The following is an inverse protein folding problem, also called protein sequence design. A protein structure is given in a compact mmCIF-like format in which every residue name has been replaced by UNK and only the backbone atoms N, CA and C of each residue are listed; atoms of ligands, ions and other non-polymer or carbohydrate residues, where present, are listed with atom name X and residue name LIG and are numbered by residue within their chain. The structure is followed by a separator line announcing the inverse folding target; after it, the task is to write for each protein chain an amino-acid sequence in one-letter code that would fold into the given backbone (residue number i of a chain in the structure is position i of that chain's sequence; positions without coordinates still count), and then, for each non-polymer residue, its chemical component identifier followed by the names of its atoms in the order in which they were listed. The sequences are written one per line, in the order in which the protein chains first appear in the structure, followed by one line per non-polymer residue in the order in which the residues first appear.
data_IF_040873113132
#
_entry.id   IF_040873113132
#
_cell.length_a   1.000
_cell.length_b   1.000
_cell.length_c   1.000
_cell.angle_alpha   90.00
_cell.angle_beta   90.00
_cell.angle_gamma   90.00
#
_symmetry.space_group_name_H-M   'P 1'
#
loop_
_entity.id
_entity.type
_entity.pdbx_description
1 polymer ?
#
# COMPACT_ATOMS: atom_id res chain seq x y z
N UNK A 1 32.44 -0.53 -3.91
CA UNK A 1 32.44 1.04 -3.18
C UNK A 1 32.26 1.78 -4.56
N UNK A 2 31.03 2.59 -4.38
CA UNK A 2 30.59 3.40 -5.82
C UNK A 2 31.72 4.88 -5.65
N UNK A 3 32.47 5.83 -6.33
CA UNK A 3 33.58 6.41 -6.11
C UNK A 3 32.74 7.69 -5.63
N UNK A 4 31.85 7.92 -5.48
CA UNK A 4 30.96 8.87 -5.13
C UNK A 4 30.11 8.68 -3.60
N UNK A 5 30.33 9.22 -2.19
CA UNK A 5 29.85 9.37 -1.29
C UNK A 5 27.92 9.48 -1.24
N UNK A 6 27.34 9.10 -0.35
CA UNK A 6 25.88 9.27 -0.43
C UNK A 6 25.72 10.87 -0.99
N UNK A 7 26.06 11.39 -0.45
CA UNK A 7 25.35 12.97 -1.06
C UNK A 7 25.96 13.66 -2.22
N UNK A 8 26.42 12.58 -3.02
CA UNK A 8 26.59 13.17 -4.69
C UNK A 8 26.06 12.24 -5.63
N UNK A 9 25.54 11.11 -5.35
CA UNK A 9 24.37 10.46 -5.84
C UNK A 9 23.17 11.07 -6.34
N UNK A 10 22.58 11.50 -5.51
CA UNK A 10 21.01 12.15 -5.75
C UNK A 10 21.43 13.20 -6.70
N UNK A 11 22.68 14.24 -6.43
CA UNK A 11 22.46 15.22 -7.72
C UNK A 11 23.16 14.39 -9.09
N UNK A 12 23.46 13.18 -8.80
CA UNK A 12 23.54 12.95 -10.83
C UNK A 12 22.89 12.06 -10.90
N UNK A 13 21.40 11.94 -10.75
CA UNK A 13 20.40 11.75 -11.08
C UNK A 13 19.75 11.70 -12.20
N UNK A 14 18.82 10.99 -12.85
CA UNK A 14 18.41 12.48 -13.96
C UNK A 14 17.61 13.15 -14.07
N UNK A 15 16.94 14.03 -14.67
CA UNK A 15 15.94 15.08 -14.90
C UNK A 15 14.74 14.27 -14.53
N UNK A 16 14.75 12.68 -15.88
CA UNK A 16 13.28 11.98 -15.66
C UNK A 16 12.96 11.27 -14.06
N UNK A 17 13.82 10.82 -13.74
CA UNK A 17 13.75 10.26 -12.21
C UNK A 17 13.20 11.44 -10.62
N UNK A 18 13.36 12.43 -11.00
CA UNK A 18 12.79 13.68 -10.68
C UNK A 18 11.43 14.05 -10.78
N UNK A 19 11.50 13.88 -12.18
CA UNK A 19 9.94 14.03 -13.00
C UNK A 19 9.11 12.54 -12.09
N UNK A 20 9.40 11.28 -12.23
CA UNK A 20 8.63 10.33 -11.58
C UNK A 20 8.39 10.42 -10.44
N UNK A 21 9.20 11.08 -9.15
CA UNK A 21 9.21 11.03 -8.07
C UNK A 21 8.13 12.21 -7.54
N UNK A 22 8.23 13.61 -8.30
CA UNK A 22 7.64 14.38 -7.85
C UNK A 22 5.87 14.25 -8.25
N UNK A 23 5.98 13.25 -9.67
CA UNK A 23 4.85 13.18 -10.03
C UNK A 23 4.21 11.94 -8.94
N UNK A 24 4.95 10.86 -8.48
CA UNK A 24 4.40 9.97 -7.95
C UNK A 24 4.00 10.56 -6.29
N UNK A 25 5.07 12.19 -5.71
CA UNK A 25 4.47 12.76 -4.22
C UNK A 25 3.22 13.53 -4.51
N UNK A 26 3.03 14.36 -5.95
CA UNK A 26 1.60 14.62 -5.81
C UNK A 26 0.36 13.92 -5.87
N UNK A 27 0.66 12.79 -6.70
CA UNK A 27 -0.35 11.65 -6.52
C UNK A 27 -0.43 11.11 -5.41
N UNK A 28 0.44 11.01 -4.50
CA UNK A 28 0.06 10.33 -3.09
C UNK A 28 -0.29 11.32 -2.18
N UNK A 29 0.14 12.61 -2.45
CA UNK A 29 -0.56 13.84 -1.25
C UNK A 29 -2.25 13.55 -1.41
N UNK A 30 -2.64 13.98 -2.87
CA UNK A 30 -4.40 13.90 -3.91
C UNK A 30 -4.41 12.23 -3.02
N UNK A 31 -4.29 11.26 -3.22
CA UNK A 31 -4.55 9.96 -2.60
C UNK A 31 -4.67 10.17 -1.57
N UNK A 32 -3.70 10.33 -0.39
CA UNK A 32 -3.53 10.29 0.85
C UNK A 32 -4.68 11.25 1.62
N UNK A 33 -4.63 12.11 1.47
CA UNK A 33 -5.48 13.48 1.77
C UNK A 33 -7.14 12.92 1.56
N UNK A 34 -7.24 12.21 0.15
CA UNK A 34 -8.93 11.43 0.38
C UNK A 34 -8.98 10.43 1.06
N UNK A 35 -8.19 9.54 1.39
CA UNK A 35 -8.43 8.53 1.87
C UNK A 35 -8.19 8.25 3.44
N UNK A 36 -7.35 9.60 4.00
CA UNK A 36 -7.57 10.06 5.64
C UNK A 36 -9.06 10.53 6.06
N UNK A 37 -10.30 10.44 4.77
CA UNK A 37 -11.29 11.56 5.06
C UNK A 37 -12.18 10.69 4.88
N UNK A 38 -12.19 9.80 4.04
CA UNK A 38 -13.30 9.15 2.87
C UNK A 38 -13.99 7.85 3.68
N UNK A 39 -13.47 7.09 4.59
CA UNK A 39 -14.19 6.21 5.56
C UNK A 39 -14.97 6.91 6.25
N UNK A 40 -14.91 8.09 6.96
CA UNK A 40 -15.69 8.87 7.50
C UNK A 40 -16.58 9.87 6.95
N UNK A 41 -16.18 10.31 5.18
CA UNK A 41 -17.40 10.49 4.59
C UNK A 41 -18.34 9.45 4.31
N UNK A 42 -17.98 8.30 4.09
CA UNK A 42 -18.88 7.13 4.11
C UNK A 42 -19.97 7.23 4.86
N UNK A 43 -19.18 7.17 5.77
CA UNK A 43 -20.50 6.71 7.40
C UNK A 43 -21.25 8.22 7.70
N UNK A 44 -20.96 8.68 7.88
CA UNK A 44 -21.36 10.42 8.15
C UNK A 44 -22.20 10.93 7.28
N UNK A 45 -21.83 10.97 6.16
CA UNK A 45 -22.15 11.62 5.27
C UNK A 45 -23.22 10.85 4.29
N UNK A 46 -23.01 9.84 3.71
CA UNK A 46 -23.33 8.85 2.23
C UNK A 46 -24.18 7.70 3.62
N UNK A 47 -24.13 7.74 4.85
CA UNK A 47 -24.94 6.63 5.67
C UNK A 47 -24.29 5.28 5.31
N UNK A 48 -22.86 5.15 4.96
CA UNK A 48 -22.65 3.65 4.76
C UNK A 48 -22.64 2.62 6.14
N UNK A 49 -23.06 1.74 5.79
CA UNK A 49 -22.84 0.74 6.66
C UNK A 49 -21.33 0.63 7.06
N UNK A 50 -20.76 -0.46 8.31
CA UNK A 50 -19.41 -0.40 7.83
C UNK A 50 -18.80 -1.89 6.86
N UNK A 51 -19.77 -2.96 7.22
CA UNK A 51 -19.66 -4.01 5.76
C UNK A 51 -19.58 -3.28 4.58
N UNK A 52 -20.39 -2.05 3.83
CA UNK A 52 -19.90 -1.44 2.92
C UNK A 52 -18.54 -0.77 3.09
N UNK A 53 -18.54 -0.43 3.86
CA UNK A 53 -16.89 0.18 3.82
C UNK A 53 -15.73 -0.90 3.60
N UNK A 54 -15.86 -2.01 4.69
CA UNK A 54 -15.31 -3.12 4.35
C UNK A 54 -15.09 -3.57 3.00
N UNK A 55 -16.07 -3.84 2.62
CA UNK A 55 -16.13 -4.38 1.13
C UNK A 55 -15.58 -3.27 0.04
N UNK A 56 -16.19 -1.92 0.36
CA UNK A 56 -15.40 -0.97 -0.66
C UNK A 56 -13.65 -1.02 -0.50
N UNK A 57 -13.50 -0.95 0.82
CA UNK A 57 -11.93 -0.91 0.83
C UNK A 57 -11.22 -2.43 0.47
N UNK A 58 -11.60 -3.43 0.65
CA UNK A 58 -11.04 -4.78 0.20
C UNK A 58 -11.31 -4.96 -1.00
N UNK A 59 -12.43 -4.69 -1.89
CA UNK A 59 -11.86 -4.80 -3.19
C UNK A 59 -11.10 -3.85 -3.61
N UNK A 60 -10.79 -2.19 -3.39
CA UNK A 60 -10.24 -1.94 -3.66
C UNK A 60 -8.59 -2.05 -3.75
N UNK A 61 -8.57 -2.59 -2.35
CA UNK A 61 -6.77 -3.14 -2.12
C UNK A 61 -6.33 -4.13 -2.90
N UNK A 62 -7.53 -4.94 -3.14
CA UNK A 62 -7.55 -6.46 -3.99
C UNK A 62 -7.26 -6.41 -5.31
N UNK A 63 -8.27 -4.97 -6.01
CA UNK A 63 -8.00 -4.77 -7.34
C UNK A 63 -6.56 -3.91 -8.18
N UNK A 64 -5.96 -3.36 -6.80
CA UNK A 64 -4.81 -3.00 -7.01
C UNK A 64 -3.98 -3.86 -7.08
N UNK A 65 -3.76 -4.79 -6.17
CA UNK A 65 -2.77 -6.21 -6.66
C UNK A 65 -2.75 -6.92 -7.45
N UNK A 66 -4.60 -7.21 -7.91
CA UNK A 66 -4.21 -8.22 -9.35
C UNK A 66 -3.85 -7.25 -10.44
N UNK A 67 -4.53 -5.97 -10.58
CA UNK A 67 -4.10 -4.98 -11.76
C UNK A 67 -2.68 -5.09 -12.11
N UNK A 68 -1.80 -5.02 -10.50
CA UNK A 68 -0.04 -4.59 -10.78
C UNK A 68 0.47 -5.91 -11.16
N UNK A 69 -0.11 -7.51 -11.20
CA UNK A 69 0.61 -8.88 -11.81
C UNK A 69 0.39 -8.05 -13.49
N UNK A 70 -0.89 -8.21 -13.85
CA UNK A 70 -1.24 -7.87 -15.26
C UNK A 70 -0.17 -6.90 -15.60
N UNK A 71 -0.23 -5.78 -15.12
CA UNK A 71 0.39 -4.53 -15.56
C UNK A 71 1.96 -4.50 -16.27
N UNK A 72 2.70 -5.34 -15.82
CA UNK A 72 3.79 -5.59 -15.87
C UNK A 72 4.40 -6.32 -17.20
N UNK A 73 3.69 -7.49 -17.27
CA UNK A 73 3.43 -7.93 -18.51
C UNK A 73 3.07 -7.32 -19.77
N UNK A 74 2.19 -6.87 -19.35
CA UNK A 74 1.28 -5.49 -20.36
C UNK A 74 2.45 -4.60 -20.69
N UNK A 75 3.24 -3.90 -19.76
CA UNK A 75 4.12 -2.84 -20.21
C UNK A 75 5.16 -3.75 -20.80
N UNK A 76 5.58 -5.02 -20.88
CA UNK A 76 6.97 -5.55 -21.57
C UNK A 76 5.74 -5.77 -22.97
N UNK A 77 4.83 -6.27 -23.17
CA UNK A 77 4.24 -6.71 -24.16
C UNK A 77 3.78 -5.28 -25.42
N UNK A 78 3.53 -4.39 -24.94
CA UNK A 78 3.70 -2.57 -25.07
C UNK A 78 4.81 -2.18 -26.20
N UNK A 79 5.62 -2.23 -24.72
CA UNK A 79 6.80 -1.63 -25.37
C UNK A 79 6.85 -0.36 -24.76
N UNK A 80 5.61 0.47 -24.24
CA UNK A 80 4.82 1.63 -24.37
C UNK A 80 4.63 1.96 -22.98
N UNK A 81 6.08 2.23 -21.65
CA UNK A 81 5.96 2.75 -20.47
C UNK A 81 5.13 3.66 -20.12
N UNK A 82 5.69 4.66 -20.91
CA UNK A 82 5.09 5.81 -20.40
C UNK A 82 3.53 6.01 -20.81
N UNK A 83 3.05 5.29 -21.92
CA UNK A 83 1.37 5.42 -21.80
C UNK A 83 0.97 4.79 -21.02
N UNK A 84 1.40 3.96 -20.37
CA UNK A 84 0.49 2.86 -19.14
C UNK A 84 0.59 3.78 -17.97
N UNK A 85 1.85 4.11 -17.90
CA UNK A 85 1.99 5.16 -16.59
C UNK A 85 1.36 6.60 -16.76
N UNK A 86 1.29 7.40 -17.69
CA UNK A 86 -0.10 7.88 -18.01
C UNK A 86 -0.88 7.92 -17.49
N UNK A 87 -1.66 6.63 -18.27
CA UNK A 87 -3.09 6.32 -18.12
C UNK A 87 -3.34 5.99 -16.69
N UNK A 88 -2.32 5.22 -16.30
CA UNK A 88 -2.80 4.98 -14.76
C UNK A 88 -2.94 5.81 -13.93
N UNK A 89 -2.14 7.08 -14.09
CA UNK A 89 -2.16 8.15 -13.20
C UNK A 89 -3.44 9.15 -13.77
N UNK A 90 -3.87 9.38 -15.05
CA UNK A 90 -4.99 9.85 -15.49
C UNK A 90 -6.02 8.97 -15.20
N UNK A 91 -6.14 7.84 -14.90
CA UNK A 91 -7.08 7.52 -14.01
C UNK A 91 -7.63 7.19 -12.87
N UNK A 92 -6.58 7.50 -12.19
CA UNK A 92 -6.56 8.50 -10.90
C UNK A 92 -7.00 9.66 -10.69
N UNK A 93 -6.70 10.63 -11.27
CA UNK A 93 -6.36 11.70 -11.34
C UNK A 93 -8.03 11.95 -11.63
N UNK A 94 -8.81 11.15 -12.87
CA UNK A 94 -9.98 11.75 -12.97
C UNK A 94 -11.35 11.05 -12.42
N UNK A 95 -10.71 10.20 -11.13
CA UNK A 95 -12.02 9.76 -9.94
C UNK A 95 -11.97 10.42 -8.67
N UNK A 96 -10.81 11.89 -8.71
CA UNK A 96 -10.65 12.58 -7.79
C UNK A 96 -11.80 13.35 -7.25
N UNK A 97 -12.61 14.06 -8.98
CA UNK A 97 -13.48 14.85 -8.22
C UNK A 97 -14.78 14.05 -8.31
N UNK A 98 -15.04 12.86 -8.31
CA UNK A 98 -16.25 11.89 -8.07
C UNK A 98 -16.31 11.59 -6.45
N UNK A 99 -15.34 11.64 -5.90
CA UNK A 99 -15.65 11.61 -3.93
C UNK A 99 -16.43 12.87 -3.60
N UNK A 100 -15.94 13.76 -3.64
CA UNK A 100 -16.80 14.97 -3.79
C UNK A 100 -18.04 15.19 -4.13
N UNK A 101 -18.11 14.58 -5.32
CA UNK A 101 -19.55 14.78 -5.91
C UNK A 101 -20.82 13.36 -5.85
N UNK A 102 -20.02 12.60 -5.01
CA UNK A 102 -20.28 11.19 -4.89
C UNK A 102 -22.22 11.83 -3.56
N UNK A 103 -23.12 11.19 -4.43
CA UNK A 103 -24.10 11.22 -3.65
C UNK A 103 -25.26 10.05 -2.49
N UNK A 104 -23.68 8.97 -3.33
CA UNK A 104 -24.14 7.46 -2.73
C UNK A 104 -22.81 6.79 -2.54
N UNK A 105 -22.80 5.51 -1.54
CA UNK A 105 -22.36 5.14 -1.59
C UNK A 105 -21.68 4.32 -2.90
N UNK A 106 -22.48 4.29 -3.86
CA UNK A 106 -22.07 3.26 -4.90
C UNK A 106 -20.81 4.29 -6.01
N UNK A 107 -21.33 5.28 -5.90
CA UNK A 107 -20.42 6.35 -6.37
C UNK A 107 -19.21 6.28 -6.44
N UNK A 108 -18.94 6.15 -4.43
CA UNK A 108 -17.60 6.22 -3.97
C UNK A 108 -17.02 4.59 -4.42
N UNK A 109 -17.42 3.61 -4.28
CA UNK A 109 -17.02 2.46 -4.82
C UNK A 109 -16.41 2.53 -6.51
N UNK A 110 -17.38 3.09 -7.21
CA UNK A 110 -16.95 3.77 -8.86
C UNK A 110 -15.90 4.02 -8.93
N UNK A 111 -15.60 5.22 -8.42
CA UNK A 111 -14.59 5.80 -7.79
C UNK A 111 -12.81 5.14 -7.33
N UNK A 112 -13.23 4.80 -6.36
CA UNK A 112 -12.21 3.58 -5.82
C UNK A 112 -11.97 2.65 -6.55
N UNK A 113 -12.79 1.70 -7.21
CA UNK A 113 -12.50 0.39 -8.11
C UNK A 113 -11.56 1.09 -9.06
N UNK A 114 -11.81 2.24 -9.64
CA UNK A 114 -11.20 3.06 -11.22
C UNK A 114 -9.47 3.00 -10.54
N UNK A 115 -9.59 4.05 -9.52
CA UNK A 115 -8.44 4.68 -9.04
C UNK A 115 -7.45 3.79 -8.85
N UNK A 116 -8.18 2.82 -8.30
CA UNK A 116 -7.07 1.36 -7.82
C UNK A 116 -6.74 0.31 -9.38
N UNK A 117 -7.60 0.40 -10.07
CA UNK A 117 -6.74 0.25 -11.56
C UNK A 117 -6.36 0.92 -12.20
N UNK A 118 -6.09 2.22 -11.88
CA UNK A 118 -5.24 3.16 -12.27
C UNK A 118 -3.83 2.78 -11.31
N UNK A 119 -4.26 2.72 -10.19
CA UNK A 119 -2.78 2.78 -9.29
C UNK A 119 -1.81 0.94 -10.07
N UNK A 120 -3.05 -0.03 -10.49
CA UNK A 120 -1.88 -1.29 -10.46
C UNK A 120 -1.51 -1.26 -12.15
N UNK A 121 -2.19 -0.29 -12.87
CA UNK A 121 -1.88 -0.03 -14.35
C UNK A 121 -0.41 0.56 -13.94
N UNK A 122 -0.09 1.79 -13.26
CA UNK A 122 1.54 2.43 -13.30
C UNK A 122 2.33 1.97 -12.69
N UNK A 123 2.31 0.98 -11.87
CA UNK A 123 2.89 0.48 -11.03
C UNK A 123 4.19 -0.11 -11.65
N UNK A 124 3.96 -1.40 -12.40
CA UNK A 124 5.11 -2.09 -12.73
C UNK A 124 5.61 -0.75 -13.92
N UNK A 125 5.51 -0.48 -14.56
CA UNK A 125 5.16 0.47 -15.79
C UNK A 125 6.62 1.93 -15.19
N UNK A 126 6.10 2.28 -13.79
CA UNK A 126 7.16 2.77 -13.23
C UNK A 126 8.03 2.75 -12.77
N UNK A 127 8.35 1.12 -12.29
CA UNK A 127 9.08 1.06 -11.26
C UNK A 127 10.26 0.05 -12.55
N UNK A 128 9.54 0.00 -13.64
CA UNK A 128 10.73 -0.06 -15.33
C UNK A 128 11.59 0.94 -16.09
N UNK A 129 10.51 2.17 -15.66
CA UNK A 129 10.90 3.23 -16.35
C UNK A 129 12.37 3.74 -15.14
N UNK A 130 12.05 4.03 -13.98
CA UNK A 130 12.86 4.36 -12.93
C UNK A 130 14.13 3.51 -13.36
N UNK A 131 14.55 2.17 -14.08
CA UNK A 131 15.21 0.95 -14.00
C UNK A 131 16.04 1.60 -15.57
N UNK A 132 14.96 2.06 -16.55
CA UNK A 132 15.64 2.46 -17.78
C UNK A 132 16.27 3.85 -18.00
N UNK A 133 15.59 4.64 -17.28
CA UNK A 133 16.58 5.80 -16.87
C UNK A 133 17.47 6.08 -16.11
N UNK A 134 17.81 5.18 -15.83
CA UNK A 134 19.13 5.00 -14.09
C UNK A 134 20.00 4.12 -14.70
N UNK A 135 21.38 5.09 -14.80
CA UNK A 135 22.63 3.65 -14.80
C UNK A 135 22.56 2.94 -14.01
N UNK A 136 22.78 1.57 -14.40
CA UNK A 136 22.99 0.43 -12.99
C UNK A 136 23.46 0.62 -11.59
N UNK A 137 24.59 1.91 -11.58
CA UNK A 137 25.36 1.99 -10.37
C UNK A 137 24.54 3.17 -9.88
N UNK A 138 23.82 4.15 -10.45
CA UNK A 138 22.76 4.69 -9.78
C UNK A 138 20.89 4.34 -9.14
N UNK A 139 20.63 3.54 -9.49
CA UNK A 139 19.45 2.47 -9.51
C UNK A 139 18.92 3.01 -8.24
N UNK A 140 19.63 2.17 -6.83
CA UNK A 140 19.98 2.47 -5.40
C UNK A 140 18.99 3.71 -5.19
N UNK A 141 20.20 4.53 -5.76
CA UNK A 141 19.40 6.46 -5.31
C UNK A 141 18.34 6.63 -5.92
N UNK A 142 18.17 6.60 -7.04
CA UNK A 142 17.23 6.42 -8.17
C UNK A 142 15.75 5.51 -7.59
N UNK A 143 15.32 4.64 -6.95
CA UNK A 143 14.59 4.04 -5.98
C UNK A 143 14.54 5.12 -4.81
N UNK A 144 15.65 5.21 -3.99
CA UNK A 144 15.42 5.36 -2.99
C UNK A 144 15.06 6.89 -2.68
N UNK A 145 15.66 7.33 -3.72
CA UNK A 145 14.87 9.03 -4.29
C UNK A 145 13.31 8.99 -4.45
N UNK A 146 12.79 7.63 -5.57
CA UNK A 146 11.17 8.15 -5.87
C UNK A 146 10.35 7.54 -3.86
N UNK A 147 11.14 6.40 -3.33
CA UNK A 147 10.52 5.62 -1.94
C UNK A 147 10.49 7.37 -0.72
N UNK A 148 11.41 7.40 -1.09
CA UNK A 148 10.93 8.97 0.03
C UNK A 148 10.03 9.92 -0.58
N UNK A 149 9.96 10.28 -1.83
CA UNK A 149 8.83 11.29 -2.31
C UNK A 149 7.48 10.38 -2.30
N UNK A 150 7.32 9.07 -2.26
CA UNK A 150 6.12 8.90 -2.00
C UNK A 150 5.81 8.84 -0.15
N UNK A 151 7.11 8.71 0.37
CA UNK A 151 6.78 8.54 2.10
C UNK A 151 6.54 9.87 2.22
N UNK A 152 7.02 10.73 1.94
CA UNK A 152 6.87 12.48 2.34
C UNK A 152 5.32 12.84 1.21
N UNK A 153 4.82 12.55 -0.03
CA UNK A 153 3.65 12.11 -0.29
C UNK A 153 2.54 11.74 0.38
N UNK A 154 2.64 10.59 1.06
CA UNK A 154 1.68 9.66 2.38
C UNK A 154 1.48 10.54 3.53
N UNK A 155 2.71 11.45 3.83
CA UNK A 155 3.01 12.06 4.87
C UNK A 155 2.20 13.56 4.89
N UNK A 156 2.39 14.30 3.54
CA UNK A 156 1.30 15.48 3.17
C UNK A 156 -0.17 15.44 3.47
N UNK A 157 -0.19 14.21 2.89
CA UNK A 157 -1.91 14.02 2.15
C UNK A 157 -3.03 14.41 3.32
N UNK A 158 -2.45 13.65 4.04
CA UNK A 158 -3.51 13.69 5.90
C UNK A 158 -2.86 14.67 6.55
N UNK A 159 -1.96 15.51 6.51
CA UNK A 159 -1.16 16.43 7.34
C UNK A 159 -1.84 17.75 6.52
N UNK A 160 -2.37 17.76 5.40
CA UNK A 160 -3.21 19.05 4.59
C UNK A 160 -4.79 18.18 4.54
N UNK A 161 -5.06 17.59 4.87
CA UNK A 161 -6.32 17.15 5.39
C UNK A 161 -6.65 18.14 6.69
N UNK A 162 -5.97 17.87 7.91
CA UNK A 162 -6.03 18.05 9.09
C UNK A 162 -6.37 19.94 8.68
N UNK A 163 -5.02 20.28 8.15
CA UNK A 163 -4.95 22.01 7.90
C UNK A 163 -6.33 22.49 7.06
N UNK A 164 -6.69 21.71 5.95
CA UNK A 164 -8.30 22.34 5.52
C UNK A 164 -9.39 22.31 5.94
N UNK A 165 -9.04 20.68 6.93
CA UNK A 165 -10.68 20.92 7.77
C UNK A 165 -10.75 21.61 8.79
N UNK A 166 -9.46 22.20 9.50
CA UNK A 166 -9.78 23.33 10.34
C UNK A 166 -10.32 24.70 9.27
N UNK A 167 -9.59 24.90 8.64
CA UNK A 167 -9.86 26.22 7.50
C UNK A 167 -11.06 26.20 7.12
N UNK A 168 -11.71 25.03 6.55
CA UNK A 168 -13.03 24.63 5.83
C UNK A 168 -13.89 24.28 6.84
N UNK A 169 -13.88 24.57 8.00
CA UNK A 169 -14.70 24.47 9.40
C UNK A 169 -15.86 22.73 9.32
N UNK A 170 -14.78 21.67 8.73
CA UNK A 170 -14.75 20.55 8.47
C UNK A 170 -15.84 20.27 7.50
N UNK A 171 -15.75 20.45 6.40
CA UNK A 171 -16.49 20.48 5.16
C UNK A 171 -15.56 19.22 4.39
N UNK A 172 -15.68 18.14 4.27
CA UNK A 172 -15.23 16.86 4.05
C UNK A 172 -15.48 17.17 2.33
N UNK A 173 -16.09 17.87 2.16
CA UNK A 173 -16.76 18.01 0.45
C UNK A 173 -15.46 18.95 -0.16
N UNK A 174 -15.50 20.23 0.44
CA UNK A 174 -14.66 21.14 0.25
C UNK A 174 -13.41 20.91 0.07
N UNK A 175 -12.46 20.02 1.19
CA UNK A 175 -11.26 19.61 1.52
C UNK A 175 -11.12 18.50 0.28
N UNK A 176 -11.80 17.63 0.30
CA UNK A 176 -11.50 16.55 -1.04
C UNK A 176 -11.48 17.11 -2.49
N UNK A 177 -12.29 18.27 -2.87
CA UNK A 177 -11.49 19.31 -4.15
C UNK A 177 -10.76 19.38 -3.92
N UNK A 178 -10.10 19.87 -2.80
CA UNK A 178 -8.05 20.66 -3.15
C UNK A 178 -7.70 19.47 -3.75
N UNK A 179 -7.73 17.77 -3.29
CA UNK A 179 -7.16 16.51 -3.61
C UNK A 179 -7.25 16.55 -4.89
N UNK A 180 -7.91 17.22 -6.05
CA UNK A 180 -8.05 17.54 -7.29
C UNK A 180 -6.69 18.04 -8.02
N UNK A 181 -6.29 18.94 -7.44
CA UNK A 181 -5.44 20.07 -7.91
C UNK A 181 -3.77 19.11 -7.92
N UNK A 182 -3.15 18.63 -6.72
CA UNK A 182 -2.40 17.75 -7.15
C UNK A 182 -2.05 16.21 -7.71
N UNK A 183 -3.45 16.05 -7.95
CA UNK A 183 -3.71 15.07 -8.47
C UNK A 183 -3.36 15.21 -10.58
N UNK A 184 -3.79 16.01 -10.89
CA UNK A 184 -3.81 17.00 -12.16
C UNK A 184 -2.63 17.30 -12.60
N UNK A 185 -1.47 17.99 -11.56
CA UNK A 185 -0.31 18.34 -11.42
C UNK A 185 0.41 17.08 -11.65
N UNK A 186 -0.08 15.77 -11.28
CA UNK A 186 0.96 14.68 -11.21
C UNK A 186 1.06 14.41 -12.83
N UNK A 187 0.19 14.18 -13.12
CA UNK A 187 -0.70 13.72 -14.60
C UNK A 187 0.27 14.96 -15.50
N UNK A 188 0.00 16.25 -15.49
CA UNK A 188 0.78 16.88 -16.14
C UNK A 188 2.56 16.86 -16.21
N UNK A 189 2.63 16.85 -15.17
CA UNK A 189 4.23 16.90 -15.11
C UNK A 189 4.27 15.30 -15.49
N UNK A 190 4.11 13.78 -15.74
CA UNK A 190 4.40 13.05 -16.23
C UNK A 190 4.35 12.94 -17.78
N UNK A 191 3.18 13.60 -18.35
CA UNK A 191 2.66 13.72 -19.48
C UNK A 191 3.48 14.67 -20.25
N UNK A 192 4.47 15.96 -19.89
CA UNK A 192 5.06 16.80 -20.27
C UNK A 192 6.68 16.16 -20.15
N UNK A 193 6.78 15.74 -19.19
CA UNK A 193 9.10 15.56 -18.59
C UNK A 193 9.33 14.28 -18.97
N UNK A 194 8.57 13.07 -18.59
CA UNK A 194 9.04 11.91 -18.95
C UNK A 194 9.03 11.39 -20.25
N UNK A 195 9.84 11.23 -20.99
CA UNK A 195 9.97 10.39 -22.03
C UNK A 195 9.89 9.42 -21.81
N UNK A 196 10.13 8.48 -23.18
CA UNK A 196 10.29 7.29 -23.60
C UNK A 196 11.60 6.29 -23.59
N UNK A 197 12.04 6.23 -22.92
CA UNK A 197 13.48 5.78 -23.63
C UNK A 197 13.54 4.90 -24.64
N UNK A 198 14.56 5.42 -26.15
CA UNK A 198 14.61 4.50 -26.93
C UNK A 198 14.99 2.90 -26.92
N UNK A 199 14.20 2.29 -26.95
CA UNK A 199 15.00 1.02 -26.69
C UNK A 199 15.64 0.61 -28.21
N UNK A 200 16.96 0.62 -28.07
CA UNK A 200 17.15 -0.31 -28.63
C UNK A 200 17.07 -1.77 -29.17
N UNK A 201 17.11 -2.44 -30.22
CA UNK A 201 16.23 -3.75 -30.44
C UNK A 201 16.80 -4.77 -29.93
N UNK A 202 17.34 -4.74 -28.34
CA UNK A 202 18.21 -5.50 -27.67
C UNK A 202 17.11 -6.34 -26.94
N UNK A 203 16.51 -7.53 -27.54
CA UNK A 203 16.24 -8.83 -27.31
C UNK A 203 15.29 -8.88 -25.92
N UNK A 204 13.93 -8.23 -25.84
CA UNK A 204 13.74 -8.15 -24.57
C UNK A 204 12.63 -9.57 -24.13
N UNK A 205 13.30 -10.52 -23.51
CA UNK A 205 12.69 -11.94 -23.26
C UNK A 205 11.14 -11.44 -23.00
N UNK A 206 10.31 -11.57 -23.63
CA UNK A 206 8.68 -11.62 -23.44
C UNK A 206 7.98 -12.27 -22.31
N UNK A 207 8.15 -12.13 -21.56
CA UNK A 207 7.99 -12.96 -20.43
C UNK A 207 6.50 -13.60 -20.68
N UNK A 208 6.97 -14.89 -21.11
CA UNK A 208 5.83 -15.68 -20.80
C UNK A 208 4.42 -15.52 -20.29
N UNK A 209 3.06 -15.64 -20.39
CA UNK A 209 1.96 -15.42 -19.80
C UNK A 209 2.00 -16.32 -18.64
N UNK A 210 1.72 -15.90 -17.44
CA UNK A 210 1.78 -16.89 -16.15
C UNK A 210 0.63 -18.26 -16.72
N UNK A 211 1.16 -19.55 -16.57
CA UNK A 211 0.12 -20.42 -16.85
C UNK A 211 -0.11 -21.55 -15.59
N UNK A 212 -1.31 -21.44 -15.59
CA UNK A 212 -1.40 -23.03 -14.50
C UNK A 212 -0.28 -24.51 -14.57
N UNK A 213 0.15 -24.52 -15.61
CA UNK A 213 1.26 -25.36 -15.52
C UNK A 213 2.47 -25.29 -14.69
N UNK A 214 2.59 -23.70 -15.04
CA UNK A 214 3.97 -22.91 -14.14
C UNK A 214 3.98 -22.65 -12.49
N UNK A 215 2.72 -22.78 -12.05
CA UNK A 215 1.82 -22.70 -10.62
C UNK A 215 2.25 -24.54 -10.03
N UNK A 216 2.07 -25.41 -10.35
CA UNK A 216 2.12 -26.72 -10.53
C UNK A 216 3.73 -26.73 -10.17
N UNK A 217 4.86 -26.33 -10.55
CA UNK A 217 6.34 -26.78 -10.70
C UNK A 217 7.01 -25.75 -9.48
N UNK A 218 6.35 -24.92 -8.83
CA UNK A 218 6.39 -24.14 -7.63
C UNK A 218 6.61 -25.54 -6.15
N UNK A 219 7.74 -25.38 -5.27
CA UNK A 219 8.09 -26.30 -4.73
C UNK A 219 7.10 -26.01 -3.10
N UNK A 220 6.77 -27.18 -2.66
CA UNK A 220 5.85 -27.18 -1.73
C UNK A 220 5.79 -26.32 -0.54
N UNK A 221 7.30 -25.38 -0.18
CA UNK A 221 7.96 -24.58 0.85
C UNK A 221 7.01 -23.33 -0.05
N UNK A 222 7.26 -22.89 -1.24
CA UNK A 222 6.59 -21.84 -1.65
C UNK A 222 5.20 -21.66 -1.15
N UNK A 223 4.22 -22.38 -1.25
CA UNK A 223 3.41 -22.81 -0.73
C UNK A 223 2.57 -22.71 0.78
N UNK A 224 3.36 -22.84 1.34
CA UNK A 224 3.51 -22.63 2.96
C UNK A 224 3.92 -21.39 3.09
N UNK A 225 4.96 -20.67 2.20
CA UNK A 225 5.05 -19.22 2.48
C UNK A 225 3.67 -18.08 1.84
N UNK A 226 2.81 -18.49 0.69
CA UNK A 226 2.16 -18.39 0.49
C UNK A 226 0.96 -18.26 1.66
N UNK A 227 0.62 -19.83 2.16
CA UNK A 227 -0.65 -19.77 3.10
C UNK A 227 -0.34 -18.88 4.10
N UNK A 228 1.03 -18.63 4.65
CA UNK A 228 1.57 -17.84 5.73
C UNK A 228 1.34 -16.47 5.72
N UNK A 229 1.50 -15.83 4.43
CA UNK A 229 0.70 -14.94 3.99
C UNK A 229 0.10 -14.13 3.54
N UNK A 230 -1.31 -15.20 3.57
CA UNK A 230 -2.44 -15.19 3.39
C UNK A 230 -3.19 -15.40 4.83
N UNK A 231 -2.62 -16.28 5.87
CA UNK A 231 -3.35 -15.92 6.97
C UNK A 231 -2.77 -14.93 7.57
N UNK A 232 -1.41 -14.52 7.15
CA UNK A 232 -0.64 -12.69 7.54
C UNK A 232 -1.43 -11.45 7.33
N UNK A 233 -2.00 -11.76 5.92
CA UNK A 233 -2.92 -10.69 5.59
C UNK A 233 -4.37 -10.67 5.82
N UNK A 234 -4.76 -12.01 6.44
CA UNK A 234 -6.16 -11.97 7.23
C UNK A 234 -6.01 -11.06 8.60
N UNK A 235 -4.86 -11.20 9.20
CA UNK A 235 -4.85 -9.99 10.13
C UNK A 235 -4.62 -8.90 10.22
N UNK A 236 -4.43 -8.29 8.71
CA UNK A 236 -4.17 -6.89 8.36
C UNK A 236 -5.51 -6.61 7.63
N UNK A 237 -6.37 -6.12 8.37
CA UNK A 237 -7.84 -5.54 7.32
C UNK A 237 -7.09 -3.98 7.00
N UNK A 238 -8.27 -3.26 6.53
CA UNK A 238 -8.06 -1.63 6.17
C UNK A 238 -7.96 -0.84 6.50
N UNK A 239 -6.73 -0.24 6.54
CA UNK A 239 -6.49 0.90 7.68
C UNK A 239 -7.71 2.36 8.02
N UNK A 240 -8.80 2.06 7.60
CA UNK A 240 -9.95 2.76 7.34
C UNK A 240 -10.73 2.64 8.26
N UNK A 241 -10.47 1.17 9.17
CA UNK A 241 -11.01 0.92 10.24
C UNK A 241 -10.52 1.42 11.74
N UNK A 242 -8.93 2.07 11.21
CA UNK A 242 -8.58 2.63 12.55
C UNK A 242 -8.90 4.22 12.24
N UNK A 243 -9.17 4.91 11.15
CA UNK A 243 -9.97 5.92 11.20
C UNK A 243 -11.54 6.16 11.92
N UNK A 244 -12.10 4.83 11.69
CA UNK A 244 -13.62 4.89 12.19
C UNK A 244 -13.34 5.13 13.39
N UNK A 245 -12.24 3.86 13.79
CA UNK A 245 -12.10 3.62 15.88
C UNK A 245 -11.81 5.19 15.97
N UNK A 246 -10.70 6.38 15.63
CA UNK A 246 -10.87 7.42 16.36
C UNK A 246 -11.89 8.23 16.23
N UNK A 247 -12.58 7.70 15.16
CA UNK A 247 -14.28 9.09 15.13
C UNK A 247 -14.67 8.09 16.35
N UNK A 248 -15.17 6.60 16.22
CA UNK A 248 -16.05 6.53 17.52
C UNK A 248 -15.91 6.50 19.17
N UNK A 249 -14.73 6.86 18.81
CA UNK A 249 -14.10 7.44 20.38
C UNK A 249 -13.92 8.69 20.78
N UNK A 250 -14.41 9.52 19.75
CA UNK A 250 -15.35 10.76 19.88
C UNK A 250 -13.86 12.00 19.45
N UNK A 251 -12.68 11.40 18.23
CA UNK A 251 -11.70 12.35 17.78
C UNK A 251 -12.96 13.49 16.71
N UNK A 252 -12.38 14.87 16.91
CA UNK A 252 -13.50 15.12 16.00
C UNK A 252 -12.85 15.05 14.85
N UNK A 253 -13.89 15.64 13.89
CA UNK A 253 -13.69 15.03 12.57
C UNK A 253 -12.30 15.86 11.88
N UNK A 254 -11.76 17.40 12.25
CA UNK A 254 -10.75 17.78 11.56
C UNK A 254 -9.60 17.03 11.97
N UNK A 255 -9.42 16.30 13.09
CA UNK A 255 -7.94 15.97 13.94
C UNK A 255 -8.15 14.23 13.11
N UNK A 256 -9.08 13.73 12.45
CA UNK A 256 -9.07 11.97 12.76
C UNK A 256 -8.08 11.61 11.45
N UNK A 257 -7.42 12.67 10.37
CA UNK A 257 -6.57 12.28 9.63
C UNK A 257 -5.27 12.19 10.40
N UNK A 258 -5.32 12.82 11.71
CA UNK A 258 -3.65 12.51 12.56
C UNK A 258 -3.65 10.96 12.72
N UNK A 259 -4.18 10.28 13.09
CA UNK A 259 -4.51 8.76 12.77
C UNK A 259 -3.29 8.64 12.00
N UNK A 260 -3.77 8.53 10.46
CA UNK A 260 -2.66 8.03 9.48
C UNK A 260 -1.31 8.58 9.64
N UNK A 261 -1.38 10.15 10.08
CA UNK A 261 0.14 10.70 10.15
C UNK A 261 0.79 10.25 11.44
N UNK A 262 0.10 9.48 12.59
CA UNK A 262 0.67 8.88 13.18
C UNK A 262 1.84 7.39 12.65
N UNK A 263 0.90 6.83 12.14
CA UNK A 263 0.60 5.56 11.41
C UNK A 263 1.77 5.43 10.19
N UNK A 264 1.93 6.39 9.95
CA UNK A 264 2.79 6.67 8.60
C UNK A 264 4.19 7.11 8.87
N UNK A 265 3.90 8.19 9.91
CA UNK A 265 5.50 8.08 11.00
C UNK A 265 6.33 7.47 11.20
N UNK A 266 5.78 6.75 12.27
CA UNK A 266 6.46 5.22 12.50
C UNK A 266 6.80 4.13 11.44
N UNK A 267 5.76 4.54 10.91
CA UNK A 267 6.25 3.61 9.53
C UNK A 267 7.38 4.22 9.02
N UNK A 268 7.57 5.21 8.41
CA UNK A 268 8.45 5.77 7.35
C UNK A 268 9.91 6.32 8.83
N UNK A 269 9.75 6.36 9.30
CA UNK A 269 10.99 6.41 10.36
C UNK A 269 11.57 4.74 10.90
N UNK A 270 10.77 4.01 11.08
CA UNK A 270 11.55 2.46 11.69
C UNK A 270 11.52 1.91 10.48
N UNK A 271 11.32 2.19 8.96
CA UNK A 271 11.60 1.42 7.66
C UNK A 271 12.69 1.29 7.57
N UNK A 272 14.12 2.19 8.19
CA UNK A 272 15.37 1.88 7.68
C UNK A 272 15.95 1.30 8.49
N UNK A 273 15.57 1.30 9.76
CA UNK A 273 15.93 0.44 10.91
C UNK A 273 15.96 -1.06 10.77
N UNK A 274 14.61 -0.98 10.36
CA UNK A 274 13.93 -2.32 10.14
C UNK A 274 14.36 -3.26 8.89
N UNK A 275 14.74 -2.68 8.20
CA UNK A 275 15.49 -2.87 6.98
C UNK A 275 17.12 -3.21 7.15
N UNK A 276 17.63 -2.35 7.54
CA UNK A 276 18.64 -2.77 8.16
C UNK A 276 19.35 -3.84 9.10
N UNK A 277 18.35 -4.11 10.19
CA UNK A 277 17.88 -5.23 10.46
C UNK A 277 17.93 -7.08 10.15
N UNK A 278 16.91 -6.88 8.75
CA UNK A 278 17.03 -7.50 8.03
C UNK A 278 18.16 -8.00 7.63
N UNK A 279 19.33 -7.27 7.27
CA UNK A 279 20.21 -7.85 6.90
C UNK A 279 20.86 -8.66 8.23
N UNK A 280 20.88 -8.03 9.29
CA UNK A 280 21.86 -8.88 10.42
C UNK A 280 20.80 -10.24 11.73
N UNK A 281 20.00 -10.09 11.47
CA UNK A 281 18.92 -10.71 12.19
C UNK A 281 17.57 -11.54 10.94
N UNK A 282 17.57 -12.72 11.79
CA UNK A 282 16.43 -14.05 10.88
C UNK A 282 15.40 -12.86 10.32
N UNK A 283 14.82 -13.30 8.87
CA UNK A 283 13.50 -12.47 8.42
C UNK A 283 12.11 -13.12 9.70
N UNK A 284 12.83 -13.94 10.27
CA UNK A 284 11.59 -15.03 10.74
C UNK A 284 11.20 -14.16 12.42
N UNK A 285 12.07 -13.75 12.57
CA UNK A 285 12.29 -12.71 13.91
C UNK A 285 11.96 -11.80 13.92
N UNK A 286 12.11 -11.24 12.70
CA UNK A 286 11.40 -9.92 12.57
C UNK A 286 10.18 -9.98 12.10
N UNK A 287 9.70 -10.89 11.06
CA UNK A 287 8.66 -11.29 10.91
C UNK A 287 7.45 -11.42 12.20
N UNK A 288 8.25 -12.22 13.33
CA UNK A 288 7.49 -12.66 14.55
C UNK A 288 7.27 -11.60 15.26
N UNK A 289 8.18 -10.23 15.43
CA UNK A 289 8.62 -8.94 16.36
C UNK A 289 7.10 -7.75 15.79
N UNK A 290 6.74 -8.46 14.51
CA UNK A 290 5.95 -7.42 13.54
C UNK A 290 4.57 -8.13 13.97
N UNK A 291 3.91 -9.45 14.15
CA UNK A 291 3.04 -10.03 14.65
C UNK A 291 2.68 -9.53 15.98
N UNK A 292 3.84 -9.35 16.78
CA UNK A 292 3.58 -9.11 18.26
C UNK A 292 3.07 -8.38 18.29
N UNK A 293 3.45 -7.34 17.69
CA UNK A 293 3.50 -5.42 17.25
C UNK A 293 2.12 -5.31 16.66
N UNK A 294 1.73 -6.12 15.66
CA UNK A 294 0.50 -6.31 15.20
C UNK A 294 -0.97 -6.50 16.07
N UNK A 295 -0.39 -7.39 16.99
CA UNK A 295 -1.29 -7.84 18.09
C UNK A 295 -1.46 -6.98 19.10
N UNK A 296 -0.46 -6.40 19.52
CA UNK A 296 -0.55 -5.70 20.87
C UNK A 296 -1.26 -4.13 19.90
N UNK A 297 -1.24 -3.35 19.05
CA UNK A 297 -2.10 -2.44 18.11
C UNK A 297 -3.55 -2.56 18.21
N UNK A 298 -3.81 -4.26 17.94
CA UNK A 298 -5.51 -4.51 17.77
C UNK A 298 -5.76 -4.80 19.27
N UNK A 299 -5.01 -5.17 20.16
CA UNK A 299 -5.35 -5.36 21.31
C UNK A 299 -5.77 -3.95 21.80
N UNK A 300 -4.73 -2.89 21.78
CA UNK A 300 -5.13 -1.45 22.34
C UNK A 300 -6.28 -0.98 21.57
N UNK A 301 -6.45 -1.22 20.23
CA UNK A 301 -7.73 -0.66 19.51
C UNK A 301 -9.15 -1.32 19.98
N UNK A 302 -8.86 -2.38 19.99
CA UNK A 302 -10.33 -3.28 20.59
C UNK A 302 -10.73 -2.74 21.97
N UNK A 303 -9.57 -2.24 23.00
CA UNK A 303 -10.12 -1.79 24.51
C UNK A 303 -9.72 0.03 24.44
N UNK A 304 -9.58 0.69 23.03
CA UNK A 304 -9.64 2.00 23.13
C UNK A 304 -10.82 2.90 23.48
N UNK A 305 -10.67 3.71 24.63
CA UNK A 305 -11.46 4.36 25.24
C UNK A 305 -11.73 6.09 24.94
N UNK A 306 -10.17 6.20 24.19
CA UNK A 306 -9.66 7.83 23.87
C UNK A 306 -9.25 7.69 22.88
N UNK A 307 -8.59 8.57 22.30
CA UNK A 307 -8.29 9.07 20.85
C UNK A 307 -6.94 9.00 21.16
N UNK A 308 -6.16 8.88 22.32
CA UNK A 308 -5.03 8.60 22.88
C UNK A 308 -4.56 7.18 22.57
N UNK A 309 -5.05 5.92 23.08
CA UNK A 309 -5.06 4.57 22.43
C UNK A 309 -5.30 4.87 21.39
N UNK A 310 -6.51 5.05 20.49
CA UNK A 310 -6.14 5.23 19.13
C UNK A 310 -4.61 5.18 18.69
N UNK A 311 -4.02 6.55 18.73
CA UNK A 311 -3.00 6.92 18.54
C UNK A 311 -1.75 5.91 18.91
N UNK A 312 -1.87 5.20 20.01
CA UNK A 312 -0.82 4.43 20.63
C UNK A 312 -0.89 3.31 19.35
N UNK A 313 -1.97 2.40 19.29
CA UNK A 313 -2.70 1.54 18.91
C UNK A 313 -2.05 1.77 16.88
N UNK A 314 -2.08 3.47 16.48
CA UNK A 314 -2.03 3.67 14.78
C UNK A 314 -0.58 3.68 14.80
N UNK A 315 0.35 4.03 16.27
CA UNK A 315 1.62 3.61 15.75
C UNK A 315 2.80 2.82 15.84
N UNK A 316 1.64 1.76 17.02
CA UNK A 316 2.18 0.26 16.74
C UNK A 316 1.97 -0.26 15.32
N UNK A 317 0.81 0.13 14.96
CA UNK A 317 0.36 -0.86 13.17
C UNK A 317 1.59 -0.19 12.87
N UNK A 318 1.90 1.33 12.47
CA UNK A 318 2.76 1.93 11.68
C UNK A 318 3.95 1.30 11.87
N UNK A 319 4.57 0.81 13.25
CA UNK A 319 5.86 0.00 13.20
C UNK A 319 5.58 -1.70 13.15
N UNK A 320 4.67 -2.27 13.02
CA UNK A 320 4.46 -3.51 12.45
C UNK A 320 4.94 -3.25 10.85
N UNK A 321 4.11 -2.56 10.59
CA UNK A 321 4.60 -2.21 9.02
C UNK A 321 5.73 -2.36 8.46
N UNK A 322 6.49 -1.73 9.07
CA UNK A 322 7.92 -1.55 8.85
C UNK A 322 8.94 -2.92 9.25
N UNK A 323 8.41 -3.70 10.11
CA UNK A 323 8.70 -4.97 10.10
C UNK A 323 8.90 -5.91 9.21
N UNK A 324 7.53 -5.53 8.30
CA UNK A 324 7.35 -6.49 8.15
C UNK A 324 6.25 -6.54 6.61
N UNK A 325 6.65 -5.50 5.27
CA UNK A 325 6.01 -4.85 4.46
C UNK A 325 7.23 -5.44 3.27
N UNK A 326 8.36 -5.45 3.96
CA UNK A 326 9.42 -6.03 2.55
C UNK A 326 9.26 -8.06 2.74
N UNK A 327 9.69 -8.22 4.18
CA UNK A 327 10.12 -9.77 4.40
C UNK A 327 9.50 -10.27 3.73
N UNK A 328 8.09 -10.28 3.64
CA UNK A 328 6.89 -11.20 3.00
C UNK A 328 7.24 -11.69 1.16
N UNK A 329 7.49 -10.52 0.87
CA UNK A 329 8.72 -10.14 -0.66
C UNK A 329 9.80 -10.83 -0.51
N UNK A 330 10.25 -10.92 0.43
CA UNK A 330 11.85 -11.24 0.10
C UNK A 330 11.72 -13.02 0.16
N UNK A 331 10.78 -13.84 1.45
CA UNK A 331 10.60 -14.72 1.46
C UNK A 331 10.71 -15.04 0.40
N UNK A 332 9.43 -14.85 -0.33
CA UNK A 332 9.29 -15.73 -1.62
C UNK A 332 9.96 -15.55 -3.03
N UNK A 333 10.95 -14.21 -2.67
CA UNK A 333 12.27 -14.14 -3.55
C UNK A 333 13.14 -15.39 -3.37
N UNK A 334 13.63 -15.63 -2.37
CA UNK A 334 14.77 -16.52 -1.79
C UNK A 334 14.12 -17.89 -1.92
N UNK A 335 12.51 -18.86 -2.25
CA UNK A 335 12.44 -19.76 -2.49
C UNK A 335 11.80 -20.26 -3.78
N UNK A 336 11.31 -19.49 -4.57
CA UNK A 336 10.68 -19.56 -5.93
C UNK A 336 11.74 -19.29 -6.98
N UNK A 337 12.02 -20.54 -7.88
CA UNK A 337 12.75 -20.60 -8.70
C UNK A 337 13.46 -19.57 -9.36
N UNK A 338 14.37 -19.13 -9.49
CA UNK A 338 14.68 -17.60 -11.08
C UNK A 338 13.38 -17.89 -12.23
N UNK A 339 13.35 -18.71 -12.98
CA UNK A 339 12.60 -19.46 -13.67
C UNK A 339 10.91 -18.40 -13.70
N UNK A 340 10.76 -18.85 -12.20
CA UNK A 340 9.26 -18.99 -12.06
C UNK A 340 9.22 -17.45 -11.34
N UNK A 341 10.08 -16.86 -11.10
CA UNK A 341 10.06 -15.73 -9.75
C UNK A 341 8.87 -14.76 -10.21
N UNK A 342 8.10 -14.36 -11.56
CA UNK A 342 7.46 -13.57 -11.45
C UNK A 342 5.66 -14.26 -11.41
N UNK A 343 5.42 -15.13 -11.59
CA UNK A 343 4.78 -16.28 -11.34
C UNK A 343 4.36 -16.74 -9.73
N UNK A 344 5.62 -16.87 -9.08
CA UNK A 344 5.30 -16.81 -7.35
C UNK A 344 5.05 -15.22 -7.33
N UNK A 345 5.48 -14.10 -7.51
CA UNK A 345 4.86 -12.95 -6.97
C UNK A 345 3.52 -12.88 -7.20
N UNK A 346 3.07 -13.17 -8.94
CA UNK A 346 1.94 -12.87 -8.96
C UNK A 346 0.80 -13.77 -8.88
N UNK A 347 0.94 -14.93 -7.98
CA UNK A 347 0.40 -15.70 -6.80
C UNK A 347 0.73 -15.11 -6.00
N UNK A 348 1.31 -15.03 -4.68
CA UNK A 348 1.58 -14.86 -3.37
C UNK A 348 0.31 -12.80 -3.87
N UNK A 349 0.75 -12.19 -5.00
CA UNK A 349 0.11 -10.95 -4.40
C UNK A 349 -1.74 -11.35 -4.86
N UNK A 350 -2.25 -12.36 -5.55
CA UNK A 350 -3.74 -12.73 -5.75
C UNK A 350 -4.11 -13.09 -4.34
N UNK A 351 -3.32 -14.24 -3.75
CA UNK A 351 -3.90 -14.40 -2.94
C UNK A 351 -3.67 -13.50 -1.88
N UNK A 352 -2.92 -12.52 -1.50
CA UNK A 352 -3.31 -11.54 -1.20
C UNK A 352 -3.96 -10.64 -0.51
N UNK A 353 -4.01 -10.34 -2.17
CA UNK A 353 -5.59 -9.62 -2.46
C UNK A 353 -6.63 -9.74 -2.42
N UNK A 354 -6.89 -11.34 -2.59
CA UNK A 354 -7.71 -11.91 -2.03
C UNK A 354 -8.17 -12.06 -0.70
N UNK A 355 -7.13 -12.40 -0.02
CA UNK A 355 -7.05 -12.38 1.82
C UNK A 355 -7.23 -10.71 2.43
N UNK A 356 -6.62 -9.81 1.67
CA UNK A 356 -7.15 -8.61 2.54
C UNK A 356 -8.47 -8.18 1.88
N UNK A 357 -9.07 -9.00 0.78
CA UNK A 357 -10.55 -8.44 0.61
C UNK A 357 -11.71 -9.25 1.79
N UNK A 358 -10.81 -10.09 1.97
CA UNK A 358 -12.45 -11.24 3.22
C UNK A 358 -11.65 -10.41 4.57
N UNK A 359 -10.45 -9.95 4.62
CA UNK A 359 -10.56 -9.65 6.10
C UNK A 359 -11.18 -8.23 6.26
N UNK A 360 -11.04 -7.20 5.04
CA UNK A 360 -11.95 -6.19 5.52
C UNK A 360 -13.46 -6.17 5.18
N UNK A 361 -13.84 -6.89 4.63
CA UNK A 361 -15.41 -7.56 4.93
C UNK A 361 -15.86 -8.24 6.13
N UNK A 362 -14.80 -9.51 6.71
CA UNK A 362 -14.80 -9.81 8.07
C UNK A 362 -14.79 -8.67 9.02
N UNK A 363 -13.74 -7.50 8.95
CA UNK A 363 -13.72 -6.68 9.71
C UNK A 363 -15.16 -5.88 9.84
N UNK A 364 -15.60 -5.22 8.99
CA UNK A 364 -16.74 -4.31 8.35
C UNK A 364 -18.04 -5.26 9.31
N UNK A 365 -18.11 -6.59 8.55
CA UNK A 365 -19.48 -7.74 9.24
C UNK A 365 -19.48 -7.55 10.96
N UNK A 366 -17.83 -7.95 11.30
CA UNK A 366 -18.22 -8.04 12.73
C UNK A 366 -18.19 -6.85 13.80
N UNK A 367 -18.11 -5.28 12.81
CA UNK A 367 -18.06 -4.14 13.46
C UNK A 367 -19.53 -3.70 13.58
N UNK A 368 -20.30 -4.07 12.61
CA UNK A 368 -21.73 -4.15 12.66
C UNK A 368 -22.54 -5.09 13.16
N UNK A 369 -21.92 -5.90 13.35
CA UNK A 369 -22.75 -7.12 14.58
C UNK A 369 -22.76 -7.21 16.12
N UNK A 370 -21.33 -7.17 15.98
CA UNK A 370 -20.97 -7.40 17.78
C UNK A 370 -19.88 -5.66 18.16
N UNK A 371 -19.68 -4.91 17.15
CA UNK A 371 -19.21 -3.51 17.99
C UNK A 371 -17.49 -3.48 16.98
N UNK A 372 -16.59 -2.54 17.64
CA UNK A 372 -15.89 -2.69 17.11
C UNK A 372 -14.27 -3.79 17.88
N UNK A 373 -14.59 -3.47 18.98
CA UNK A 373 -13.77 -4.42 19.79
C UNK A 373 -13.80 -5.44 18.90
N UNK A 374 -14.70 -6.37 18.39
CA UNK A 374 -14.63 -7.50 17.61
C UNK A 374 -13.67 -7.74 16.56
N UNK A 375 -13.54 -6.64 16.18
CA UNK A 375 -12.81 -6.23 14.61
C UNK A 375 -11.89 -6.66 15.43
N UNK A 376 -11.38 -5.84 15.98
CA UNK A 376 -9.70 -5.89 15.97
C UNK A 376 -9.34 -7.21 17.34
N UNK A 377 -10.02 -7.44 18.01
CA UNK A 377 -9.76 -8.88 18.24
C UNK A 377 -9.73 -10.11 17.42
N UNK A 378 -10.20 -9.79 16.42
CA UNK A 378 -10.34 -10.57 15.24
C UNK A 378 -8.91 -10.75 14.43
N UNK A 379 -8.49 -9.51 14.29
CA UNK A 379 -7.13 -9.28 13.67
C UNK A 379 -6.06 -9.81 14.65
N UNK A 380 -6.16 -9.62 16.07
CA UNK A 380 -5.21 -10.18 16.78
C UNK A 380 -5.24 -11.83 16.68
N UNK A 381 -6.23 -12.39 16.73
CA UNK A 381 -6.54 -13.78 16.45
C UNK A 381 -5.75 -14.14 15.66
N UNK A 382 -6.01 -13.66 14.55
CA UNK A 382 -5.54 -14.10 12.95
C UNK A 382 -3.50 -13.66 13.43
N UNK A 383 -3.64 -12.43 13.54
CA UNK A 383 -2.13 -12.60 13.96
C UNK A 383 -1.58 -13.50 14.97
N UNK A 384 -2.06 -13.88 16.13
CA UNK A 384 -1.45 -14.94 16.73
C UNK A 384 -1.68 -16.19 16.01
N UNK A 385 -2.51 -16.98 15.45
CA UNK A 385 -2.13 -18.01 14.22
C UNK A 385 -1.67 -17.50 13.66
N UNK A 386 -0.89 -16.49 12.71
CA UNK A 386 0.43 -16.64 12.19
C UNK A 386 1.53 -16.91 12.80
N UNK A 387 1.32 -15.99 13.74
CA UNK A 387 2.87 -16.23 14.72
C UNK A 387 3.11 -17.48 15.17
N UNK A 388 2.24 -18.17 15.73
CA UNK A 388 2.16 -19.58 15.94
C UNK A 388 2.68 -20.58 15.20
N UNK A 389 1.73 -20.36 13.97
CA UNK A 389 2.73 -21.23 12.54
C UNK A 389 3.77 -20.68 12.05
N UNK A 390 4.10 -19.15 12.30
CA UNK A 390 6.21 -19.25 11.76
C UNK A 390 6.98 -20.14 13.24
N UNK A 391 6.11 -19.63 14.63
CA UNK A 391 6.92 -20.58 15.40
C UNK A 391 6.87 -22.48 14.96
N UNK A 392 6.17 -22.96 14.78
CA UNK A 392 5.77 -24.37 14.44
C UNK A 392 6.76 -24.52 13.17
N UNK A 393 6.40 -24.02 11.88
CA UNK A 393 7.56 -24.20 11.06
C UNK A 393 9.12 -24.03 10.99
N UNK A 394 9.67 -23.74 12.27
CA UNK A 394 10.91 -23.40 12.89
C UNK A 394 11.30 -24.74 13.62
N UNK A 395 10.58 -25.99 14.49
CA UNK A 395 10.49 -26.71 14.81
C UNK A 395 11.21 -27.90 13.76
N UNK A 396 10.18 -27.70 12.90
CA UNK A 396 10.51 -28.75 11.93
C UNK A 396 11.85 -28.57 11.05
N UNK A 397 12.69 -27.69 11.15
CA UNK A 397 14.53 -27.80 10.63
C UNK A 397 15.28 -28.04 11.49
N UNK A 398 15.46 -28.34 13.29
CA UNK A 398 16.06 -28.52 14.10
C UNK A 398 16.03 -29.96 14.30
N UNK A 399 14.98 -31.14 13.55
CA UNK A 399 15.04 -32.54 13.49
C UNK A 399 15.31 -32.55 11.96
#
# INVERSE_FOLDING_TARGET
MTPHGPAKAWRALPAGIWTLGFGSLFMDISSELIHSLLPVFMVTTLGASMVAVGFIEGVAEATAAVTKVFSGALSDYLGKRKFLLVLGYALAAFTKPIFPLATSVGWVFAGRFVDRVGKGIRGAPRDALVADLTPPPLRGAAYGLRQALDSVGALLGPLLAVLFMIWLASDIRAVMWIAVVPAFIAVALLFLYVREPERGVAGGHVRKPITLADARRLPLRYWLVVLLGGVFTLARFSEAFLVLRAQDVGLGLSHIPLVMIVMNVLYAGAAYPAGAAADRVRARTLLFLGLVLLIAADVALAFATSPLIVFAGAALWGLHMAFTQGLLSKLVADIAPAELLGTGFGIFNLVSGIALLLASVIAGSLWSAFGPSYTFLTGAAFAAVAAIGLLAAAGRRAE
#
